data_IF_266520029121
#
_entry.id   IF_266520029121
#
_cell.length_a   1.000
_cell.length_b   1.000
_cell.length_c   1.000
_cell.angle_alpha   90.00
_cell.angle_beta   90.00
_cell.angle_gamma   90.00
#
_symmetry.space_group_name_H-M   'P 1'
#
loop_
_entity.id
_entity.type
_entity.pdbx_description
1 polymer ?
#
# COMPACT_ATOMS: atom_id res chain seq x y z
N UNK A 1 -21.10 -12.92 -8.45
CA UNK A 1 -21.16 -11.64 -8.74
C UNK A 1 -20.34 -12.39 -10.39
N UNK A 2 -20.71 -12.19 -11.52
CA UNK A 2 -19.92 -12.54 -13.08
C UNK A 2 -18.89 -11.25 -12.73
N UNK A 3 -17.96 -12.26 -13.22
CA UNK A 3 -16.22 -10.90 -13.30
C UNK A 3 -15.92 -11.27 -14.24
N UNK A 4 -15.89 -9.76 -15.32
CA UNK A 4 -15.30 -9.72 -16.16
C UNK A 4 -13.53 -9.45 -16.59
N UNK A 5 -12.82 -10.34 -16.85
CA UNK A 5 -11.47 -10.21 -16.79
C UNK A 5 -10.62 -10.11 -18.20
N UNK A 6 -10.08 -8.97 -18.18
CA UNK A 6 -9.96 -8.40 -20.22
C UNK A 6 -7.97 -8.12 -19.75
N UNK A 7 -7.41 -8.65 -21.08
CA UNK A 7 -6.42 -8.64 -21.15
C UNK A 7 -6.31 -7.46 -22.48
N UNK A 8 -4.83 -6.64 -22.28
CA UNK A 8 -4.13 -5.83 -23.06
C UNK A 8 -2.77 -5.81 -22.91
N UNK A 9 -2.45 -5.45 -24.17
CA UNK A 9 -1.04 -4.98 -24.69
C UNK A 9 -0.37 -3.71 -24.04
N UNK A 10 -1.05 -2.76 -24.09
CA UNK A 10 -0.61 -1.39 -23.76
C UNK A 10 -1.05 -0.75 -22.71
N UNK A 11 -0.16 0.12 -21.71
CA UNK A 11 -0.64 0.13 -20.76
C UNK A 11 -1.61 1.97 -20.67
N UNK A 12 -1.63 2.46 -21.98
CA UNK A 12 -2.11 3.19 -22.58
C UNK A 12 -3.34 2.89 -22.26
N UNK A 13 -4.02 1.71 -23.41
CA UNK A 13 -5.41 1.19 -23.59
C UNK A 13 -6.01 0.88 -21.80
N UNK A 14 -4.86 0.13 -21.40
CA UNK A 14 -5.33 -0.38 -19.79
C UNK A 14 -5.92 0.83 -18.84
N UNK A 15 -5.14 2.13 -19.39
CA UNK A 15 -5.17 3.07 -18.63
C UNK A 15 -6.56 3.57 -18.95
N UNK A 16 -6.93 3.88 -19.84
CA UNK A 16 -8.03 4.45 -20.53
C UNK A 16 -9.52 3.74 -20.35
N UNK A 17 -9.57 2.42 -20.53
CA UNK A 17 -9.98 1.67 -19.83
C UNK A 17 -10.38 1.65 -18.66
N UNK A 18 -9.99 1.80 -17.17
CA UNK A 18 -9.83 1.81 -16.20
C UNK A 18 -10.43 3.38 -16.08
N UNK A 19 -9.69 4.14 -16.34
CA UNK A 19 -10.45 5.68 -16.15
C UNK A 19 -12.49 5.73 -17.23
N UNK A 20 -12.60 5.07 -18.14
CA UNK A 20 -14.07 4.93 -18.91
C UNK A 20 -14.49 3.76 -17.35
N UNK A 21 -14.08 3.23 -17.50
CA UNK A 21 -14.91 2.27 -16.13
C UNK A 21 -15.79 2.59 -14.64
N UNK A 22 -14.33 3.63 -14.49
CA UNK A 22 -14.52 4.27 -13.27
C UNK A 22 -15.42 5.58 -13.32
N UNK A 23 -15.62 6.93 -14.93
CA UNK A 23 -16.24 6.99 -14.91
C UNK A 23 -18.11 6.66 -15.23
N UNK A 24 -18.05 5.43 -15.20
CA UNK A 24 -19.49 4.87 -15.26
C UNK A 24 -20.19 4.54 -14.11
N UNK A 25 -19.00 4.49 -12.82
CA UNK A 25 -19.67 3.84 -11.36
C UNK A 25 -18.89 2.61 -11.30
N UNK A 26 -18.44 2.16 -12.18
CA UNK A 26 -17.42 0.80 -11.53
C UNK A 26 -16.24 0.73 -11.05
N UNK A 27 -16.42 0.51 -10.17
CA UNK A 27 -15.39 1.06 -8.77
C UNK A 27 -14.78 -0.18 -7.87
N UNK A 28 -15.20 -1.03 -8.27
CA UNK A 28 -14.74 -2.58 -7.55
C UNK A 28 -14.31 -3.16 -9.10
N UNK A 29 -12.95 -2.66 -9.25
CA UNK A 29 -11.67 -3.28 -10.34
C UNK A 29 -10.16 -3.36 -9.70
N UNK A 30 -9.73 -4.73 -10.08
CA UNK A 30 -8.35 -4.92 -9.90
C UNK A 30 -7.85 -4.82 -11.04
N UNK A 31 -6.66 -4.20 -11.05
CA UNK A 31 -5.73 -4.07 -12.25
C UNK A 31 -4.07 -5.01 -12.14
N UNK A 32 -3.64 -5.63 -12.92
CA UNK A 32 -2.73 -6.46 -12.70
C UNK A 32 -1.69 -5.86 -13.71
N UNK A 33 -0.49 -5.57 -13.35
CA UNK A 33 0.75 -4.90 -13.97
C UNK A 33 1.95 -5.53 -14.07
N UNK A 34 2.93 -5.96 -14.74
CA UNK A 34 4.14 -6.39 -14.11
C UNK A 34 5.13 -5.54 -14.07
N UNK A 35 4.82 -4.11 -14.14
CA UNK A 35 5.70 -2.88 -13.58
C UNK A 35 4.72 -2.30 -12.78
N UNK A 36 5.46 -1.02 -11.87
CA UNK A 36 4.05 0.37 -11.64
C UNK A 36 4.50 0.95 -12.86
N UNK A 37 3.42 1.85 -13.07
CA UNK A 37 3.31 2.74 -14.31
C UNK A 37 2.43 3.56 -13.84
N UNK A 38 2.96 4.89 -13.93
CA UNK A 38 2.51 6.02 -13.48
C UNK A 38 1.17 6.29 -14.10
N UNK A 39 1.00 6.11 -15.26
CA UNK A 39 -0.56 6.33 -16.31
C UNK A 39 -1.38 5.64 -15.53
N UNK A 40 -1.17 4.34 -14.94
CA UNK A 40 -1.99 3.68 -14.30
C UNK A 40 -2.08 3.71 -12.78
N UNK A 41 -1.45 3.99 -12.15
CA UNK A 41 -1.60 4.76 -10.86
C UNK A 41 -2.44 5.98 -10.96
N UNK A 42 -2.23 6.82 -11.62
CA UNK A 42 -3.49 7.71 -12.34
C UNK A 42 -4.90 7.35 -12.56
N UNK A 43 -4.93 6.85 -13.52
CA UNK A 43 -6.23 5.97 -13.77
C UNK A 43 -6.86 5.32 -12.33
N UNK A 44 -6.20 4.55 -11.61
CA UNK A 44 -6.63 3.91 -10.32
C UNK A 44 -6.85 5.22 -9.26
N UNK A 45 -6.26 6.17 -9.04
CA UNK A 45 -6.79 7.22 -7.96
C UNK A 45 -6.86 6.81 -6.47
N UNK A 46 -5.78 6.26 -6.31
CA UNK A 46 -5.44 5.14 -5.15
C UNK A 46 -5.84 6.33 -3.88
N UNK A 47 -6.55 5.77 -2.73
CA UNK A 47 -6.77 6.26 -1.81
C UNK A 47 -4.78 6.67 -1.21
N UNK A 48 -4.60 7.53 -0.59
CA UNK A 48 -3.65 7.76 0.27
C UNK A 48 -3.18 6.81 1.38
N UNK A 49 -2.62 6.19 0.96
CA UNK A 49 -2.08 4.84 2.69
C UNK A 49 -1.55 5.17 3.78
N UNK A 50 -2.61 4.44 4.81
CA UNK A 50 -2.96 4.63 6.11
C UNK A 50 -1.14 4.36 6.74
N UNK A 51 -0.12 4.02 6.20
CA UNK A 51 1.17 3.33 6.71
C UNK A 51 2.06 4.31 7.22
N UNK A 52 1.50 5.74 6.52
CA UNK A 52 2.34 7.31 7.36
C UNK A 52 2.08 7.49 8.77
N UNK A 53 0.53 6.93 8.73
CA UNK A 53 -0.13 7.02 10.50
C UNK A 53 0.62 6.36 11.51
N UNK A 54 1.35 4.65 11.02
CA UNK A 54 1.81 3.90 11.59
C UNK A 54 3.22 4.43 11.77
N UNK A 55 3.82 5.12 11.03
CA UNK A 55 5.05 5.46 11.24
C UNK A 55 4.89 6.67 11.94
N UNK A 56 4.52 7.84 12.13
CA UNK A 56 4.75 8.42 13.01
C UNK A 56 4.10 8.10 14.47
N UNK A 57 2.98 7.02 14.45
CA UNK A 57 2.93 6.73 15.84
C UNK A 57 3.81 5.90 16.74
N UNK A 58 4.97 5.15 15.79
CA UNK A 58 6.25 4.77 15.48
C UNK A 58 7.31 5.05 16.47
N UNK A 59 6.83 6.32 15.45
CA UNK A 59 8.38 7.69 15.92
C UNK A 59 7.84 8.11 17.46
N UNK A 60 6.56 8.59 17.05
CA UNK A 60 6.38 9.28 18.80
C UNK A 60 6.72 8.17 20.12
N UNK A 61 5.96 6.77 19.45
CA UNK A 61 6.73 5.46 20.91
C UNK A 61 7.76 5.66 21.29
N UNK A 62 8.29 5.98 20.04
CA UNK A 62 10.35 6.10 20.03
C UNK A 62 10.58 6.90 20.78
N UNK A 63 10.50 8.06 20.57
CA UNK A 63 10.42 9.30 21.02
C UNK A 63 10.46 9.20 22.83
N UNK A 64 9.01 9.08 23.23
CA UNK A 64 8.41 8.81 24.72
C UNK A 64 9.41 7.69 25.24
N UNK A 65 9.50 6.58 24.62
CA UNK A 65 10.15 5.36 25.09
C UNK A 65 11.79 5.70 25.92
N UNK A 66 12.14 6.53 24.10
CA UNK A 66 13.93 6.63 24.60
C UNK A 66 14.09 7.65 25.49
N UNK A 67 13.88 9.39 25.51
CA UNK A 67 13.81 9.87 26.41
C UNK A 67 13.14 9.30 27.98
N UNK A 68 12.31 8.54 28.21
CA UNK A 68 11.73 8.06 29.69
C UNK A 68 12.20 6.99 30.48
N UNK A 69 12.80 6.45 29.13
CA UNK A 69 13.67 4.97 29.71
C UNK A 69 14.71 5.66 30.41
N UNK A 70 15.87 6.78 29.98
CA UNK A 70 17.14 7.28 30.30
C UNK A 70 16.38 7.66 31.24
N UNK A 71 15.39 9.09 31.41
CA UNK A 71 14.93 9.62 32.17
C UNK A 71 15.04 8.85 33.85
N UNK A 72 14.16 7.82 33.44
CA UNK A 72 14.15 6.92 34.64
C UNK A 72 14.99 6.50 35.25
N UNK A 73 15.98 5.59 34.19
CA UNK A 73 17.30 5.31 34.89
C UNK A 73 17.83 6.03 35.42
N UNK A 74 18.44 7.47 35.19
CA UNK A 74 19.15 8.24 35.41
C UNK A 74 18.69 8.90 36.91
N UNK A 75 17.01 8.57 37.20
CA UNK A 75 16.52 9.04 38.64
C UNK A 75 16.80 7.58 39.31
N UNK A 76 16.31 6.64 38.85
CA UNK A 76 16.66 5.33 40.01
C UNK A 76 17.69 5.30 40.60
N UNK A 77 18.91 5.45 39.58
CA UNK A 77 20.16 5.12 39.84
C UNK A 77 20.83 6.16 39.94
N UNK A 78 21.16 7.12 40.92
CA UNK A 78 21.60 8.96 40.81
C UNK A 78 23.24 8.53 40.67
N UNK A 79 24.31 8.83 39.99
CA UNK A 79 25.29 8.59 40.16
C UNK A 79 25.90 10.24 39.45
N UNK A 80 26.56 10.60 40.68
CA UNK A 80 26.71 11.94 40.64
C UNK A 80 28.31 11.73 40.15
N UNK A 81 28.36 12.59 38.61
CA UNK A 81 29.46 12.93 38.02
C UNK A 81 29.95 14.37 37.64
N UNK A 82 30.72 14.96 38.51
CA UNK A 82 31.54 16.48 38.54
C UNK A 82 30.17 17.50 38.38
N UNK A 83 28.73 17.55 39.19
CA UNK A 83 28.22 18.49 38.93
C UNK A 83 27.33 18.54 38.02
N UNK A 84 27.21 17.96 37.33
CA UNK A 84 26.14 16.99 36.26
C UNK A 84 24.72 17.06 36.85
N UNK A 85 23.58 17.66 36.30
CA UNK A 85 22.37 16.94 36.87
C UNK A 85 21.66 15.68 36.63
N UNK A 86 21.31 14.82 37.38
CA UNK A 86 21.22 13.49 36.50
C UNK A 86 20.37 13.60 35.14
N UNK A 87 18.95 14.04 35.46
CA UNK A 87 18.67 14.33 34.09
C UNK A 87 18.85 14.81 33.23
N UNK A 88 20.35 14.77 32.30
CA UNK A 88 20.74 15.98 31.45
C UNK A 88 20.14 15.45 30.37
N UNK A 89 19.31 16.15 29.89
CA UNK A 89 18.81 16.18 28.12
C UNK A 89 19.66 16.18 26.98
N UNK A 90 20.29 17.04 27.12
CA UNK A 90 21.48 16.53 26.03
C UNK A 90 22.12 15.50 25.59
N UNK A 91 23.11 14.42 26.39
CA UNK A 91 23.50 13.23 25.95
C UNK A 91 22.09 12.66 25.40
N UNK A 92 20.89 12.75 25.94
CA UNK A 92 19.96 11.88 25.50
C UNK A 92 19.10 11.62 24.45
N UNK A 93 19.47 12.90 23.72
CA UNK A 93 19.36 12.82 22.21
C UNK A 93 19.82 11.74 21.46
N UNK A 94 20.91 11.06 21.20
CA UNK A 94 21.45 10.56 20.55
C UNK A 94 20.52 9.26 20.81
N UNK A 95 20.03 8.82 21.54
CA UNK A 95 19.45 7.41 21.85
C UNK A 95 17.85 7.66 21.97
N UNK A 96 17.97 9.03 22.43
CA UNK A 96 16.18 9.69 21.57
C UNK A 96 15.90 9.50 20.50
N UNK A 97 16.75 9.67 19.32
CA UNK A 97 16.86 10.20 17.98
C UNK A 97 16.50 8.56 17.67
N UNK A 98 17.81 8.03 17.97
CA UNK A 98 17.68 6.10 17.56
C UNK A 98 16.21 5.26 17.67
N UNK A 99 15.59 5.67 19.09
CA UNK A 99 14.82 4.83 19.36
C UNK A 99 13.58 5.66 18.62
N UNK A 100 13.58 6.69 18.03
CA UNK A 100 12.35 7.09 17.26
C UNK A 100 12.87 6.69 15.78
N UNK A 101 13.81 6.18 15.17
CA UNK A 101 13.48 5.84 13.94
C UNK A 101 13.65 4.29 14.06
N UNK A 102 14.11 3.92 15.06
CA UNK A 102 14.01 2.27 15.20
C UNK A 102 12.59 1.91 15.43
N UNK A 103 11.73 2.42 16.08
CA UNK A 103 9.89 2.41 16.53
C UNK A 103 9.56 2.86 14.88
N UNK A 104 9.56 4.09 14.68
CA UNK A 104 9.15 4.19 13.44
C UNK A 104 9.52 3.64 12.15
N UNK A 105 10.53 2.87 11.53
CA UNK A 105 10.46 1.64 10.64
C UNK A 105 10.13 0.64 11.36
N UNK A 106 10.22 0.42 12.03
CA UNK A 106 9.49 -1.44 12.62
C UNK A 106 8.66 -1.54 12.60
N UNK A 107 7.98 -0.19 12.80
CA UNK A 107 5.84 -0.08 13.02
C UNK A 107 5.81 0.58 11.16
N UNK A 108 6.44 0.99 10.74
CA UNK A 108 6.00 1.38 9.03
C UNK A 108 6.34 -0.56 8.51
N UNK A 109 7.25 -1.67 8.84
CA UNK A 109 7.52 -2.42 8.06
C UNK A 109 6.40 -3.12 8.42
N UNK A 110 5.67 -3.24 9.58
CA UNK A 110 4.74 -4.07 10.10
C UNK A 110 3.57 -3.72 9.27
N UNK A 111 3.42 -2.91 9.66
CA UNK A 111 2.25 -1.78 8.59
C UNK A 111 2.10 -2.12 7.16
N UNK A 112 3.17 -2.33 6.82
CA UNK A 112 3.32 -2.87 5.72
C UNK A 112 2.39 -4.03 4.76
N UNK A 113 3.73 -4.78 5.98
CA UNK A 113 2.39 -6.23 5.68
C UNK A 113 1.60 -6.68 6.28
N UNK A 114 0.88 -5.56 7.13
CA UNK A 114 -0.39 -5.95 7.94
C UNK A 114 -1.69 -5.13 6.81
N UNK A 115 -1.57 -4.01 6.32
CA UNK A 115 -1.85 -3.32 5.17
C UNK A 115 -2.07 -3.73 4.07
N UNK A 116 -0.92 -4.25 3.33
CA UNK A 116 -0.49 -4.58 2.17
C UNK A 116 -0.88 -5.85 2.28
N UNK A 117 -1.64 -6.63 3.06
CA UNK A 117 -2.30 -8.21 2.98
C UNK A 117 -0.70 -8.99 2.13
N UNK A 118 0.61 -8.66 2.70
CA UNK A 118 1.70 -9.29 2.62
C UNK A 118 1.65 -10.73 2.82
N UNK A 119 0.91 -11.51 3.35
CA UNK A 119 1.22 -12.96 4.03
C UNK A 119 0.81 -13.98 2.89
N UNK A 120 1.15 -15.29 2.36
CA UNK A 120 1.02 -15.83 1.66
C UNK A 120 -0.68 -16.70 1.27
N UNK A 121 -1.17 -16.04 0.44
CA UNK A 121 -2.38 -16.07 0.13
C UNK A 121 -2.00 -17.39 -1.16
N UNK A 122 -3.19 -17.76 -1.81
CA UNK A 122 -3.28 -18.64 -2.91
C UNK A 122 -3.52 -17.44 -3.93
N UNK A 123 -2.82 -18.00 -4.77
CA UNK A 123 -3.16 -17.11 -6.10
C UNK A 123 -4.85 -16.33 -6.70
N UNK A 124 -5.11 -15.36 -6.66
CA UNK A 124 -6.44 -14.81 -7.22
C UNK A 124 -6.71 -15.82 -8.40
N UNK A 125 -8.23 -16.27 -8.38
CA UNK A 125 -8.56 -17.36 -9.42
C UNK A 125 -8.01 -16.03 -11.17
N UNK A 126 -8.37 -15.28 -10.87
CA UNK A 126 -8.32 -14.51 -12.10
C UNK A 126 -7.23 -13.95 -12.14
N UNK A 127 -6.10 -14.21 -11.31
CA UNK A 127 -4.62 -14.04 -12.35
C UNK A 127 -4.02 -14.81 -13.32
N UNK A 128 -3.83 -14.36 -14.07
CA UNK A 128 -2.78 -15.24 -15.34
C UNK A 128 -1.20 -14.83 -15.06
N UNK A 129 -0.08 -15.75 -15.24
CA UNK A 129 1.58 -15.63 -15.78
C UNK A 129 1.64 -14.72 -16.51
N UNK A 130 0.35 -14.34 -17.43
CA UNK A 130 0.90 -13.26 -18.68
C UNK A 130 1.08 -11.88 -17.88
N UNK A 131 0.69 -11.87 -16.94
CA UNK A 131 0.26 -10.28 -16.35
C UNK A 131 1.35 -9.86 -15.81
N UNK A 132 2.60 -11.17 -15.10
CA UNK A 132 3.72 -10.69 -14.71
C UNK A 132 4.61 -10.74 -15.40
N UNK A 133 4.03 -11.17 -17.24
CA UNK A 133 5.36 -11.30 -18.13
C UNK A 133 5.32 -9.72 -18.97
N UNK A 134 4.11 -9.56 -19.63
CA UNK A 134 4.01 -8.50 -20.62
C UNK A 134 2.93 -7.46 -20.83
N UNK A 135 1.81 -8.56 -20.64
CA UNK A 135 0.47 -8.53 -20.37
C UNK A 135 -0.53 -7.25 -19.18
N UNK A 136 -1.18 -6.62 -19.73
CA UNK A 136 -2.34 -5.70 -18.70
C UNK A 136 -3.31 -6.39 -18.27
N UNK A 137 -3.82 -6.62 -17.29
CA UNK A 137 -4.86 -7.34 -16.92
C UNK A 137 -5.71 -6.65 -16.22
N UNK A 138 -7.06 -6.74 -16.51
CA UNK A 138 -8.03 -5.22 -16.36
C UNK A 138 -9.11 -6.59 -15.57
N UNK A 139 -9.95 -6.90 -14.28
CA UNK A 139 -10.44 -7.76 -13.68
C UNK A 139 -11.81 -6.52 -13.21
N UNK A 140 -13.05 -6.77 -13.48
CA UNK A 140 -13.85 -6.39 -12.99
C UNK A 140 -15.02 -6.98 -12.14
N UNK A 141 -15.37 -6.83 -11.14
CA UNK A 141 -17.07 -7.20 -10.82
C UNK A 141 -18.12 -7.00 -10.46
N UNK A 142 -19.32 -7.15 -11.30
CA UNK A 142 -20.24 -6.11 -11.89
C UNK A 142 -21.47 -7.00 -11.74
N UNK A 143 -23.05 -6.46 -11.95
CA UNK A 143 -23.92 -6.96 -11.40
C UNK A 143 -23.88 -7.99 -12.87
N UNK A 144 -25.28 -8.98 -13.45
CA UNK A 144 -25.39 -9.47 -14.36
C UNK A 144 -26.07 -8.60 -15.54
N UNK A 145 -26.67 -7.30 -15.49
CA UNK A 145 -27.22 -6.72 -16.23
C UNK A 145 -26.00 -5.52 -16.86
N UNK A 146 -25.22 -5.78 -16.01
CA UNK A 146 -24.18 -4.60 -16.51
C UNK A 146 -22.71 -4.82 -17.77
N UNK A 147 -22.66 -6.68 -17.52
CA UNK A 147 -21.84 -7.26 -17.88
C UNK A 147 -21.23 -6.92 -19.63
N UNK A 148 -23.02 -6.90 -20.15
CA UNK A 148 -22.88 -6.21 -21.79
C UNK A 148 -22.00 -4.72 -22.18
N UNK A 149 -22.47 -4.12 -20.76
CA UNK A 149 -21.91 -2.55 -21.02
C UNK A 149 -20.43 -2.67 -20.60
N UNK A 150 -19.89 -3.14 -19.46
CA UNK A 150 -18.88 -3.49 -18.91
C UNK A 150 -17.64 -4.22 -20.46
N UNK A 151 -18.00 -5.02 -20.76
CA UNK A 151 -17.58 -6.14 -21.75
C UNK A 151 -17.27 -4.65 -23.26
N UNK A 152 -18.43 -3.89 -23.62
CA UNK A 152 -18.15 -2.87 -24.68
C UNK A 152 -17.25 -1.80 -24.13
N UNK A 153 -17.03 -1.87 -23.27
CA UNK A 153 -16.34 -0.63 -22.29
C UNK A 153 -14.65 -1.12 -23.27
N UNK A 154 -14.83 -2.62 -22.04
CA UNK A 154 -13.15 -2.75 -22.36
C UNK A 154 -12.79 -3.50 -23.64
N UNK A 155 -14.06 -3.68 -24.58
CA UNK A 155 -13.25 -3.64 -26.02
C UNK A 155 -13.43 -2.50 -27.08
N UNK A 156 -13.78 -1.60 -26.61
CA UNK A 156 -13.78 -0.54 -26.93
C UNK A 156 -12.48 0.51 -26.72
N UNK A 157 -11.13 -0.11 -25.66
CA UNK A 157 -10.33 0.60 -25.40
C UNK A 157 -9.20 -0.16 -25.45
N UNK A 158 -9.79 -1.19 -26.54
CA UNK A 158 -8.49 -2.21 -27.05
C UNK A 158 -8.46 -3.48 -25.92
N UNK A 159 -9.06 -4.11 -25.89
CA UNK A 159 -8.65 -5.37 -25.28
C UNK A 159 -8.48 -6.33 -26.19
N UNK A 160 -7.78 -6.63 -25.99
CA UNK A 160 -7.05 -7.76 -26.87
C UNK A 160 -8.41 -9.43 -26.55
N UNK A 161 -8.55 -9.58 -25.27
CA UNK A 161 -9.50 -10.57 -24.93
C UNK A 161 -10.17 -10.14 -23.58
N UNK A 162 -11.73 -10.75 -23.61
CA UNK A 162 -12.51 -10.53 -22.71
C UNK A 162 -13.02 -11.96 -22.18
N UNK A 163 -12.68 -12.21 -20.94
CA UNK A 163 -13.60 -13.27 -20.84
C UNK A 163 -14.09 -13.34 -19.26
N UNK A 164 -15.54 -14.02 -19.35
CA UNK A 164 -16.36 -13.86 -18.44
C UNK A 164 -16.18 -15.52 -17.14
N UNK A 165 -15.93 -14.72 -16.08
CA UNK A 165 -15.94 -15.93 -15.08
C UNK A 165 -16.98 -15.82 -14.05
N UNK A 166 -17.71 -17.08 -13.63
CA UNK A 166 -18.96 -17.11 -12.95
C UNK A 166 -18.46 -17.38 -11.71
#
# INVERSE_FOLDING_TARGET
>A
MPTLVSVYDLVSDTSNAVRSLKARGFDDLTTYSPAPFPELEEAEDPRPSNVRIFTLLGGLVGVVTGFGIQIWMSMDWPIKIAGKNYAAIPPMWIIGFELTILFGGVLTVLALFALGGLYPRPLDKHYSPRFSAEEFGVVVECDERDVAEVEAVMRGNGAKEVSLHE
#
